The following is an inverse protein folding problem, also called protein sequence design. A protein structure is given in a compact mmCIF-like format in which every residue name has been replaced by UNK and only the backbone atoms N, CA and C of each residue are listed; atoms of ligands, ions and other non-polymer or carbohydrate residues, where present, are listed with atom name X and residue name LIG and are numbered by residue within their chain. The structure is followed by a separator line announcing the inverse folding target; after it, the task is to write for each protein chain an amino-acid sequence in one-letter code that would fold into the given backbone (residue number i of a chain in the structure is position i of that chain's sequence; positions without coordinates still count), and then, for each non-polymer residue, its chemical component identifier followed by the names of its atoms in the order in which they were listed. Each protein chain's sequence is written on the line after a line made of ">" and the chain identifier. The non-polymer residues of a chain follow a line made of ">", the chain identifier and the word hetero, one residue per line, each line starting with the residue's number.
data_IF_290578920325
#
_entry.id   IF_290578920325
#
_cell.length_a   1.000
_cell.length_b   1.000
_cell.length_c   1.000
_cell.angle_alpha   90.00
_cell.angle_beta   90.00
_cell.angle_gamma   90.00
#
_symmetry.space_group_name_H-M   'P 1'
#
loop_
_entity.id
_entity.type
_entity.pdbx_description
1 polymer ?
#
# COMPACT_ATOMS: atom_id res chain seq x y z
N UNK A 1 9.03 -2.22 -20.39
CA UNK A 1 10.20 -2.72 -18.86
C UNK A 1 10.74 -3.86 -18.72
N UNK A 2 11.45 -4.69 -17.96
CA UNK A 2 11.83 -5.58 -18.05
C UNK A 2 10.74 -6.66 -17.01
N UNK A 3 10.52 -7.96 -17.90
CA UNK A 3 10.04 -8.89 -17.14
C UNK A 3 10.20 -9.33 -16.43
N UNK A 4 9.83 -9.30 -14.91
CA UNK A 4 10.26 -9.98 -13.61
C UNK A 4 9.57 -10.60 -12.74
N UNK A 5 9.95 -11.86 -12.23
CA UNK A 5 8.93 -12.38 -11.49
C UNK A 5 9.61 -11.99 -9.93
N UNK A 6 8.68 -12.17 -8.81
CA UNK A 6 8.89 -11.91 -7.82
C UNK A 6 8.35 -12.69 -6.67
N UNK A 7 8.74 -13.46 -5.91
CA UNK A 7 8.72 -14.62 -5.08
C UNK A 7 8.98 -14.03 -3.54
N UNK A 8 7.83 -13.56 -2.61
CA UNK A 8 7.43 -13.03 -1.47
C UNK A 8 7.35 -14.50 -0.38
N UNK A 9 8.29 -14.85 0.27
CA UNK A 9 8.34 -15.94 1.34
C UNK A 9 7.99 -15.44 2.57
N UNK A 10 7.24 -16.21 3.69
CA UNK A 10 7.34 -16.27 5.26
C UNK A 10 7.24 -17.97 5.82
N UNK A 11 8.07 -18.19 6.55
CA UNK A 11 8.00 -19.24 6.79
C UNK A 11 8.86 -19.16 8.50
N UNK A 12 8.85 -20.19 9.25
CA UNK A 12 9.53 -20.39 10.40
C UNK A 12 11.21 -20.63 9.97
N UNK A 13 12.09 -19.44 10.74
CA UNK A 13 13.13 -19.90 10.70
C UNK A 13 14.10 -20.74 10.39
N UNK A 14 14.77 -21.37 9.35
CA UNK A 14 15.26 -22.65 9.24
C UNK A 14 16.74 -22.72 8.33
N UNK A 15 17.76 -23.45 8.55
CA UNK A 15 18.96 -23.34 7.89
C UNK A 15 18.58 -23.84 6.67
N UNK A 16 19.23 -23.39 5.56
CA UNK A 16 18.89 -24.08 4.05
C UNK A 16 18.17 -23.28 3.24
N UNK A 17 16.98 -22.34 3.80
CA UNK A 17 16.21 -21.86 3.30
C UNK A 17 16.45 -20.75 1.86
N UNK A 18 17.52 -20.13 2.08
CA UNK A 18 18.12 -19.00 1.19
C UNK A 18 18.75 -19.74 -0.14
N UNK A 19 19.62 -21.16 0.66
CA UNK A 19 20.53 -21.96 -0.58
C UNK A 19 19.42 -22.77 -1.15
N UNK A 20 18.16 -23.34 -0.60
CA UNK A 20 16.94 -24.16 -1.78
C UNK A 20 16.62 -23.13 -2.70
N UNK A 21 16.32 -21.78 -2.02
CA UNK A 21 14.95 -21.36 -2.75
C UNK A 21 16.00 -20.56 -4.10
N UNK A 22 17.45 -20.02 -3.75
CA UNK A 22 18.47 -19.72 -4.75
C UNK A 22 18.55 -21.17 -5.69
N UNK A 23 18.97 -22.24 -5.35
CA UNK A 23 19.58 -22.99 -6.23
C UNK A 23 18.22 -23.67 -6.99
N UNK A 24 16.55 -23.51 -6.55
CA UNK A 24 15.69 -23.77 -7.40
C UNK A 24 15.69 -22.93 -8.53
N UNK A 25 15.83 -21.27 -7.99
CA UNK A 25 16.03 -20.50 -9.29
C UNK A 25 17.27 -20.29 -10.24
N UNK A 26 18.48 -20.99 -9.91
CA UNK A 26 19.55 -20.94 -10.92
C UNK A 26 19.10 -22.36 -11.46
N UNK A 27 19.24 -23.77 -10.99
CA UNK A 27 18.81 -24.33 -12.01
C UNK A 27 17.36 -24.34 -12.93
N UNK A 28 16.78 -23.50 -12.88
CA UNK A 28 15.89 -22.90 -13.83
C UNK A 28 16.38 -21.80 -14.89
N UNK A 29 17.66 -21.55 -14.95
CA UNK A 29 17.82 -20.16 -15.59
C UNK A 29 17.66 -18.73 -15.08
N UNK A 30 17.22 -18.90 -13.81
CA UNK A 30 16.94 -17.13 -13.43
C UNK A 30 17.89 -16.79 -12.85
N UNK A 31 17.88 -15.11 -13.38
CA UNK A 31 18.80 -14.37 -13.20
C UNK A 31 18.18 -13.56 -11.98
N UNK A 32 18.86 -13.68 -10.63
CA UNK A 32 18.49 -12.73 -9.72
C UNK A 32 18.80 -11.41 -9.54
N UNK A 33 17.63 -10.87 -9.34
CA UNK A 33 18.09 -9.10 -9.47
C UNK A 33 18.54 -8.59 -8.26
N UNK A 34 17.05 -9.05 -7.33
CA UNK A 34 16.94 -9.01 -6.00
C UNK A 34 16.92 -9.57 -5.29
N UNK A 35 17.60 -9.82 -3.92
CA UNK A 35 17.37 -10.84 -2.90
C UNK A 35 17.57 -10.24 -1.72
N UNK A 36 16.30 -9.91 -0.90
CA UNK A 36 16.19 -9.68 0.31
C UNK A 36 16.11 -10.10 1.74
N UNK A 37 16.48 -10.54 2.66
CA UNK A 37 15.50 -11.41 3.66
C UNK A 37 15.85 -10.48 5.08
N UNK A 38 14.84 -11.52 5.83
CA UNK A 38 14.68 -10.56 7.36
C UNK A 38 14.42 -11.66 8.63
N UNK A 39 14.95 -11.80 9.32
CA UNK A 39 14.71 -12.63 10.11
C UNK A 39 14.14 -11.67 11.85
N UNK A 40 12.88 -12.41 12.03
CA UNK A 40 12.28 -11.94 12.90
C UNK A 40 12.43 -12.86 14.35
N UNK A 41 13.57 -12.24 15.21
CA UNK A 41 14.07 -13.40 16.23
C UNK A 41 13.39 -13.06 17.63
N UNK A 42 11.98 -12.66 17.40
CA UNK A 42 11.19 -12.45 18.53
C UNK A 42 9.58 -13.64 18.08
N UNK A 43 9.54 -13.60 16.29
CA UNK A 43 8.39 -14.35 16.26
C UNK A 43 9.13 -15.71 15.56
N UNK A 44 10.14 -15.42 15.59
CA UNK A 44 11.06 -16.83 14.96
C UNK A 44 10.95 -16.97 13.22
N UNK A 45 10.55 -15.87 12.25
CA UNK A 45 10.02 -16.27 11.34
C UNK A 45 11.01 -15.45 10.69
N UNK A 46 11.19 -16.15 9.17
CA UNK A 46 12.05 -15.66 8.59
C UNK A 46 11.26 -15.01 7.04
N UNK A 47 11.97 -13.91 6.98
CA UNK A 47 10.82 -13.51 5.59
C UNK A 47 11.88 -13.11 4.34
N UNK A 48 11.42 -13.63 2.98
CA UNK A 48 12.30 -12.97 2.13
C UNK A 48 11.77 -12.95 0.98
N UNK A 49 12.36 -11.96 0.01
CA UNK A 49 11.96 -11.08 -1.53
C UNK A 49 13.24 -11.68 -1.90
N UNK A 50 12.66 -12.26 -3.26
CA UNK A 50 13.57 -12.70 -4.11
C UNK A 50 12.89 -12.06 -5.95
N UNK A 51 13.42 -11.60 -6.76
CA UNK A 51 13.32 -11.04 -7.31
C UNK A 51 14.30 -11.38 -8.32
N UNK A 52 13.66 -11.83 -10.06
CA UNK A 52 14.95 -12.45 -11.29
C UNK A 52 13.78 -11.82 -12.63
N UNK A 53 15.04 -11.53 -13.81
CA UNK A 53 14.44 -11.84 -14.68
C UNK A 53 13.69 -12.82 -15.52
N UNK A 54 12.74 -12.61 -16.17
CA UNK A 54 11.94 -14.09 -16.61
C UNK A 54 12.89 -14.35 -18.08
N UNK A 55 13.31 -13.42 -18.92
CA UNK A 55 14.07 -13.44 -20.06
C UNK A 55 14.40 -14.95 -20.65
N UNK A 56 14.87 -15.71 -19.80
CA UNK A 56 16.07 -16.68 -19.99
C UNK A 56 15.75 -17.69 -18.87
N UNK A 57 13.85 -17.86 -18.48
CA UNK A 57 13.43 -18.52 -17.47
C UNK A 57 12.85 -19.65 -17.92
N UNK A 58 13.15 -20.75 -17.72
CA UNK A 58 12.53 -22.16 -18.04
C UNK A 58 11.30 -22.20 -18.01
N UNK A 59 10.60 -21.83 -16.77
CA UNK A 59 9.40 -22.49 -16.10
C UNK A 59 8.15 -21.30 -16.46
N UNK A 60 7.02 -21.42 -16.77
CA UNK A 60 5.80 -20.96 -16.86
C UNK A 60 4.85 -20.96 -15.46
N UNK A 61 4.49 -19.77 -15.50
CA UNK A 61 3.58 -19.40 -13.62
C UNK A 61 3.52 -20.89 -13.15
N UNK A 62 2.62 -21.85 -13.95
CA UNK A 62 1.86 -23.16 -13.51
C UNK A 62 2.83 -23.76 -13.39
N UNK A 63 3.60 -24.17 -13.83
CA UNK A 63 4.84 -24.90 -13.66
C UNK A 63 6.37 -24.95 -12.48
N UNK A 64 6.38 -23.25 -12.10
CA UNK A 64 6.86 -22.51 -10.90
C UNK A 64 6.35 -22.91 -9.89
N UNK A 65 5.06 -22.74 -10.26
CA UNK A 65 3.90 -22.94 -8.81
C UNK A 65 3.83 -24.48 -8.02
N UNK A 66 3.69 -25.59 -9.18
CA UNK A 66 3.81 -27.18 -8.96
C UNK A 66 5.07 -27.64 -8.06
N UNK A 67 6.48 -27.11 -9.27
CA UNK A 67 8.05 -27.02 -9.07
C UNK A 67 8.01 -26.35 -7.16
N UNK A 68 7.67 -25.69 -7.20
CA UNK A 68 8.49 -24.66 -5.92
C UNK A 68 7.58 -25.32 -4.90
N UNK A 69 6.29 -25.96 -4.95
CA UNK A 69 5.36 -26.19 -3.83
C UNK A 69 6.01 -27.22 -3.27
N UNK A 70 7.13 -28.50 -3.61
CA UNK A 70 7.35 -29.55 -2.23
C UNK A 70 8.25 -28.82 -1.54
N UNK A 71 9.06 -27.58 -2.06
CA UNK A 71 10.11 -26.52 -1.17
C UNK A 71 9.45 -26.17 -0.09
N UNK A 72 8.52 -25.59 -0.57
CA UNK A 72 7.30 -24.55 0.32
C UNK A 72 6.80 -25.25 1.69
N UNK A 73 6.19 -26.74 1.33
CA UNK A 73 6.07 -27.43 1.85
C UNK A 73 6.81 -28.15 2.75
N UNK A 74 8.28 -28.20 2.47
CA UNK A 74 9.46 -28.52 3.24
C UNK A 74 9.57 -27.89 4.34
N UNK A 75 9.51 -26.63 4.23
CA UNK A 75 10.21 -25.08 5.09
C UNK A 75 8.45 -24.63 5.73
N UNK A 76 7.61 -25.27 5.69
CA UNK A 76 6.50 -24.52 5.85
C UNK A 76 5.78 -23.07 5.69
N UNK A 77 6.50 -23.07 4.26
CA UNK A 77 6.23 -21.35 3.44
C UNK A 77 4.84 -21.06 3.27
N UNK A 78 4.32 -19.86 3.74
CA UNK A 78 3.53 -18.98 2.83
C UNK A 78 4.09 -18.69 1.71
N UNK A 79 4.06 -18.46 0.75
CA UNK A 79 4.45 -17.98 -0.47
C UNK A 79 3.32 -17.20 -1.41
N UNK A 80 4.04 -16.23 -2.31
CA UNK A 80 3.31 -15.33 -3.05
C UNK A 80 3.94 -15.49 -3.78
N UNK A 81 3.78 -15.66 -5.19
CA UNK A 81 4.25 -15.36 -6.82
C UNK A 81 3.77 -14.11 -7.46
N UNK A 82 4.54 -12.99 -7.78
CA UNK A 82 3.53 -11.83 -8.55
C UNK A 82 4.53 -11.91 -9.75
N UNK A 83 4.29 -11.69 -11.31
CA UNK A 83 4.63 -11.34 -12.11
C UNK A 83 4.33 -10.14 -12.41
N UNK A 84 5.68 -8.99 -12.99
CA UNK A 84 5.73 -7.89 -13.50
C UNK A 84 4.84 -8.08 -15.06
N UNK A 85 4.44 -8.21 -15.40
CA UNK A 85 3.53 -8.53 -16.87
C UNK A 85 2.41 -7.72 -17.00
N UNK A 86 1.78 -7.54 -15.62
CA UNK A 86 0.02 -6.76 -15.58
C UNK A 86 0.27 -5.40 -14.57
N UNK A 87 0.21 -3.96 -15.14
CA UNK A 87 0.19 -3.38 -13.70
C UNK A 87 -0.76 -3.40 -13.23
N UNK A 88 -0.81 -3.19 -11.57
CA UNK A 88 -2.13 -3.03 -11.26
C UNK A 88 -2.84 -1.89 -11.08
N UNK A 89 -3.76 -2.37 -10.69
CA UNK A 89 -5.56 -1.10 -11.13
C UNK A 89 -5.67 -0.72 -9.63
N UNK A 90 -5.46 0.83 -9.80
CA UNK A 90 -5.63 1.26 -8.33
C UNK A 90 -6.68 2.69 -8.95
N UNK A 91 -7.46 2.45 -7.86
CA UNK A 91 -8.70 2.90 -7.52
C UNK A 91 -8.33 4.47 -6.21
N UNK A 92 -8.84 5.27 -6.66
CA UNK A 92 -7.97 6.65 -5.59
C UNK A 92 -9.00 7.11 -4.95
N UNK A 93 -9.84 7.16 -3.50
CA UNK A 93 -10.66 7.64 -2.92
C UNK A 93 -10.07 8.98 -2.42
N UNK A 94 -10.91 10.11 -2.65
CA UNK A 94 -10.58 11.23 -2.29
C UNK A 94 -12.18 11.67 -1.14
N UNK A 95 -11.80 12.87 -0.87
CA UNK A 95 -12.43 13.96 -0.04
C UNK A 95 -12.17 15.41 -0.78
N UNK A 96 -12.33 16.29 0.24
CA UNK A 96 -12.18 17.50 -0.46
C UNK A 96 -10.77 18.10 -0.18
N UNK A 97 -9.78 17.23 0.70
CA UNK A 97 -8.52 17.61 0.64
C UNK A 97 -8.18 16.85 -0.71
N UNK A 98 -7.48 17.91 -1.44
CA UNK A 98 -6.56 17.36 -3.09
C UNK A 98 -5.31 16.86 -3.02
N UNK A 99 -4.59 17.51 -1.78
CA UNK A 99 -2.99 17.63 -1.44
C UNK A 99 -2.25 15.98 -2.05
N UNK A 100 -3.22 15.05 -1.61
CA UNK A 100 -2.50 13.71 -1.61
C UNK A 100 -2.73 12.70 -3.13
N UNK A 101 -4.22 13.15 -3.60
CA UNK A 101 -4.80 12.81 -4.78
C UNK A 101 -4.44 13.23 -6.03
N UNK A 102 -3.88 14.64 -5.92
CA UNK A 102 -2.72 15.36 -6.79
C UNK A 102 -1.34 15.12 -7.28
N UNK A 103 -1.01 14.86 -5.97
CA UNK A 103 0.63 14.12 -5.62
C UNK A 103 0.35 12.65 -6.34
N UNK A 104 -0.33 11.66 -6.14
CA UNK A 104 -0.53 10.42 -6.73
C UNK A 104 -0.75 10.51 -8.61
N UNK A 105 -1.51 10.81 -8.52
CA UNK A 105 -1.55 11.47 -10.13
C UNK A 105 -0.96 12.01 -11.21
N UNK A 106 -0.15 13.33 -10.20
CA UNK A 106 0.98 13.65 -11.20
C UNK A 106 2.19 12.47 -11.10
N UNK A 107 2.77 11.98 -10.14
CA UNK A 107 3.53 10.63 -10.19
C UNK A 107 3.08 9.68 -11.20
N UNK A 108 1.76 8.83 -11.01
CA UNK A 108 1.68 8.29 -11.87
C UNK A 108 1.52 8.77 -13.85
N UNK A 109 1.29 9.85 -13.97
CA UNK A 109 1.54 10.65 -15.09
C UNK A 109 3.19 11.09 -15.19
N UNK A 110 3.57 11.35 -14.49
CA UNK A 110 5.57 11.04 -14.70
C UNK A 110 5.71 9.61 -14.58
N UNK A 111 5.50 8.67 -14.18
CA UNK A 111 5.76 7.52 -14.65
C UNK A 111 6.26 6.90 -13.55
N UNK A 112 6.70 7.56 -12.00
CA UNK A 112 6.89 6.79 -10.89
C UNK A 112 6.38 6.07 -10.52
N UNK A 113 4.95 5.97 -10.94
CA UNK A 113 3.69 4.95 -10.30
C UNK A 113 3.29 4.03 -10.96
N UNK A 114 4.07 2.87 -11.45
CA UNK A 114 4.03 1.95 -12.48
C UNK A 114 2.52 1.04 -12.48
N UNK A 115 1.44 1.70 -12.34
CA UNK A 115 0.45 1.09 -12.25
C UNK A 115 -0.74 1.91 -13.23
N UNK A 116 -2.28 1.35 -13.20
CA UNK A 116 -3.23 1.89 -14.15
C UNK A 116 -4.25 2.64 -12.72
N UNK A 117 -4.65 3.74 -13.22
CA UNK A 117 -5.52 4.54 -12.39
C UNK A 117 -6.97 4.33 -13.17
N UNK A 118 -7.90 3.51 -12.86
CA UNK A 118 -9.33 3.60 -13.91
C UNK A 118 -10.05 4.80 -13.00
N UNK A 119 -10.06 4.89 -12.28
CA UNK A 119 -11.03 5.81 -11.81
C UNK A 119 -10.60 6.11 -10.27
N UNK A 120 -11.27 7.67 -9.93
CA UNK A 120 -11.44 8.56 -8.56
C UNK A 120 -12.54 8.43 -8.09
N UNK A 121 -12.67 7.92 -6.56
CA UNK A 121 -14.04 7.70 -6.40
C UNK A 121 -13.70 8.95 -4.96
N UNK A 122 -15.02 9.81 -5.14
CA UNK A 122 -15.26 10.90 -4.04
C UNK A 122 -16.57 11.12 -3.13
N UNK A 123 -16.19 11.38 -2.47
CA UNK A 123 -17.89 11.92 -1.27
C UNK A 123 -18.11 13.46 -1.59
N UNK A 124 -17.48 14.01 -2.46
CA UNK A 124 -17.17 15.88 -2.79
C UNK A 124 -16.90 15.73 -4.09
N UNK A 125 -17.73 16.87 -4.66
CA UNK A 125 -17.46 16.99 -6.46
C UNK A 125 -16.00 17.99 -5.95
N UNK A 126 -15.77 18.68 -4.90
CA UNK A 126 -14.41 19.45 -4.96
C UNK A 126 -13.10 19.25 -5.64
N UNK A 127 -12.86 17.82 -5.92
CA UNK A 127 -11.42 17.88 -6.40
C UNK A 127 -11.95 17.26 -8.12
N UNK A 128 -13.18 17.21 -8.43
CA UNK A 128 -13.94 16.84 -10.19
C UNK A 128 -12.31 17.33 -11.08
N UNK A 129 -11.96 19.15 -10.56
CA UNK A 129 -11.82 19.38 -11.43
C UNK A 129 -9.62 18.80 -11.94
N UNK A 130 -9.08 18.42 -11.20
CA UNK A 130 -8.36 17.62 -11.24
C UNK A 130 -8.18 16.22 -11.62
N UNK A 131 -9.05 15.63 -11.13
CA UNK A 131 -9.55 14.07 -12.58
C UNK A 131 -9.57 14.35 -13.46
N UNK A 132 -10.28 15.75 -14.20
CA UNK A 132 -10.78 16.26 -15.56
C UNK A 132 -9.23 16.62 -16.03
N UNK A 133 -8.32 17.35 -15.32
CA UNK A 133 -7.05 17.84 -15.48
C UNK A 133 -6.08 16.42 -16.07
N UNK A 134 -5.90 15.28 -15.54
CA UNK A 134 -4.94 14.05 -15.48
C UNK A 134 -5.85 12.80 -16.28
N UNK A 135 -7.42 13.15 -17.20
CA UNK A 135 -7.92 12.22 -17.90
C UNK A 135 -8.17 11.29 -16.97
N UNK A 136 -8.55 11.31 -15.87
CA UNK A 136 -9.14 10.16 -14.64
C UNK A 136 -10.52 9.96 -14.97
N UNK A 137 -11.19 9.31 -14.83
CA UNK A 137 -12.90 9.01 -14.69
C UNK A 137 -12.92 9.40 -13.30
N UNK A 138 -14.13 9.94 -13.20
CA UNK A 138 -14.55 10.52 -11.59
C UNK A 138 -16.02 10.36 -11.06
N UNK A 139 -16.46 9.21 -10.37
CA UNK A 139 -17.26 8.76 -9.43
C UNK A 139 -17.84 9.87 -8.28
N UNK A 140 -18.67 10.21 -8.15
CA UNK A 140 -19.40 10.90 -6.86
C UNK A 140 -20.34 10.40 -6.45
N UNK A 141 -19.88 9.67 -4.71
CA UNK A 141 -21.00 9.40 -4.16
C UNK A 141 -21.54 10.02 -2.89
N UNK A 142 -22.35 10.91 -2.76
CA UNK A 142 -23.15 11.28 -1.42
C UNK A 142 -22.93 10.69 -0.80
N UNK A 143 -21.92 10.65 0.60
CA UNK A 143 -21.58 9.52 1.50
C UNK A 143 -22.22 10.27 2.86
N UNK A 144 -23.03 10.00 3.31
CA UNK A 144 -23.68 10.21 4.75
C UNK A 144 -24.16 8.82 5.89
N UNK A 145 -24.71 9.54 7.15
CA UNK A 145 -25.23 8.45 8.10
C UNK A 145 -26.53 7.43 7.33
N UNK A 146 -27.01 8.16 6.22
CA UNK A 146 -27.84 7.59 5.79
C UNK A 146 -28.00 6.77 4.60
N UNK A 147 -27.21 7.30 3.84
CA UNK A 147 -26.83 6.94 2.63
C UNK A 147 -25.71 5.72 2.95
N UNK A 148 -24.82 5.65 3.40
CA UNK A 148 -23.62 4.70 3.67
C UNK A 148 -23.76 3.32 3.28
N UNK A 149 -24.79 2.80 3.80
CA UNK A 149 -25.21 1.45 3.22
C UNK A 149 -26.01 0.95 2.32
N UNK A 150 -26.37 2.06 1.71
CA UNK A 150 -26.41 2.13 0.20
C UNK A 150 -25.57 2.07 -1.02
N UNK A 151 -24.73 3.10 -0.45
CA UNK A 151 -23.44 3.69 -1.61
C UNK A 151 -22.58 2.41 -1.70
N UNK A 152 -22.05 2.20 -0.74
CA UNK A 152 -21.00 0.88 -0.48
C UNK A 152 -21.04 -0.02 -1.23
N UNK A 153 -22.36 -0.76 -1.54
CA UNK A 153 -22.71 -1.90 -2.54
C UNK A 153 -22.13 -1.38 -3.79
N UNK A 154 -22.61 -0.50 -4.64
CA UNK A 154 -22.49 0.67 -5.48
C UNK A 154 -20.94 0.61 -5.63
N UNK A 155 -19.79 1.22 -4.85
CA UNK A 155 -18.50 1.63 -4.81
C UNK A 155 -18.24 0.06 -5.09
N UNK A 156 -18.09 -0.87 -3.72
CA UNK A 156 -17.90 -2.12 -4.63
C UNK A 156 -17.86 -3.13 -5.71
N UNK A 157 -19.63 -2.87 -6.48
CA UNK A 157 -19.93 -2.99 -7.87
C UNK A 157 -18.72 -2.22 -9.08
N UNK A 158 -18.46 -1.04 -8.83
CA UNK A 158 -18.10 -0.15 -9.30
C UNK A 158 -16.21 -0.67 -9.77
N UNK A 159 -16.09 -0.66 -8.47
CA UNK A 159 -14.39 -1.68 -8.58
C UNK A 159 -14.38 -3.12 -8.80
N UNK A 160 -15.14 -3.64 -8.83
CA UNK A 160 -15.15 -5.05 -9.61
C UNK A 160 -15.79 -4.47 -10.78
N UNK A 161 -16.23 -4.17 -11.25
CA UNK A 161 -16.40 -3.95 -13.11
C UNK A 161 -15.20 -3.15 -13.35
N UNK A 162 -14.21 -2.78 -12.93
CA UNK A 162 -12.89 -2.29 -13.48
C UNK A 162 -11.64 -3.34 -13.18
N UNK A 163 -12.16 -4.18 -12.28
CA UNK A 163 -10.96 -5.27 -11.65
C UNK A 163 -9.93 -4.53 -10.80
N UNK A 164 -10.44 -4.21 -10.14
CA UNK A 164 -9.16 -2.90 -8.97
C UNK A 164 -8.42 -3.38 -8.03
N UNK A 165 -7.24 -3.57 -8.37
CA UNK A 165 -6.80 -4.56 -7.34
C UNK A 165 -6.05 -3.87 -6.32
N UNK A 166 -5.68 -2.33 -5.92
CA UNK A 166 -5.45 -1.74 -4.94
C UNK A 166 -6.69 -0.21 -4.88
N UNK A 167 -7.09 -0.13 -3.72
CA UNK A 167 -7.69 1.05 -3.53
C UNK A 167 -6.88 1.97 -2.11
N UNK A 168 -6.47 3.31 -2.82
CA UNK A 168 -6.32 4.21 -1.88
C UNK A 168 -6.76 5.34 -1.04
N UNK A 169 -6.98 5.31 -0.29
CA UNK A 169 -7.66 6.59 0.47
C UNK A 169 -6.83 7.31 0.61
N UNK A 170 -6.40 8.51 -0.08
CA UNK A 170 -5.74 9.70 -0.39
C UNK A 170 -7.12 11.02 0.35
N UNK A 171 -6.83 10.88 1.75
CA UNK A 171 -7.37 11.58 2.28
C UNK A 171 -9.51 11.46 2.33
N UNK A 172 -9.20 10.27 2.31
CA UNK A 172 -11.13 9.89 2.17
C UNK A 172 -11.69 10.34 3.68
N UNK A 173 -12.20 11.12 4.03
CA UNK A 173 -12.82 11.23 5.44
C UNK A 173 -13.95 10.04 5.46
N UNK A 174 -14.30 8.96 5.08
CA UNK A 174 -15.27 8.24 5.12
C UNK A 174 -14.41 6.91 6.12
N UNK A 175 -15.07 6.59 7.13
CA UNK A 175 -14.91 5.12 7.57
C UNK A 175 -15.45 4.27 6.87
N UNK A 176 -14.80 3.03 6.80
CA UNK A 176 -15.31 1.98 5.41
C UNK A 176 -16.17 0.90 6.30
N UNK A 177 -16.84 0.12 6.22
CA UNK A 177 -17.33 -0.78 6.70
C UNK A 177 -16.35 -1.97 7.07
N UNK A 178 -16.91 -3.10 7.74
CA UNK A 178 -16.24 -4.38 7.75
C UNK A 178 -16.33 -5.14 6.46
N UNK A 179 -17.34 -5.22 6.14
CA UNK A 179 -18.10 -5.89 5.22
C UNK A 179 -17.39 -5.30 3.74
N UNK A 180 -17.27 -3.95 3.43
CA UNK A 180 -16.61 -2.96 2.46
C UNK A 180 -15.07 -3.55 2.53
N UNK A 181 -14.57 -3.55 3.47
CA UNK A 181 -13.03 -3.90 3.75
C UNK A 181 -12.65 -5.12 3.59
N UNK A 182 -13.46 -6.21 3.73
CA UNK A 182 -13.73 -7.65 3.83
C UNK A 182 -13.25 -8.01 2.37
N UNK A 183 -13.69 -7.40 1.37
CA UNK A 183 -13.46 -7.40 0.28
C UNK A 183 -12.24 -7.66 -0.88
N UNK A 184 -11.17 -6.45 0.12
CA UNK A 184 -10.02 -5.46 -0.25
C UNK A 184 -9.22 -6.05 0.87
N UNK A 185 -8.76 -7.75 1.64
CA UNK A 185 -7.96 -7.90 2.65
C UNK A 185 -6.84 -7.16 2.06
N UNK A 186 -6.01 -6.53 2.95
CA UNK A 186 -4.47 -6.20 3.08
C UNK A 186 -4.51 -5.28 1.10
N UNK A 187 -5.57 -5.13 0.71
CA UNK A 187 -5.34 -3.75 -0.47
C UNK A 187 -5.85 -2.52 -0.69
N UNK A 188 -6.33 -2.27 0.47
CA UNK A 188 -6.64 -0.52 0.95
C UNK A 188 -5.68 -0.24 1.99
N UNK A 189 -4.88 0.66 1.16
CA UNK A 189 -3.58 1.94 1.87
C UNK A 189 -4.29 3.27 2.53
N UNK A 190 -4.17 3.52 3.80
CA UNK A 190 -5.03 4.95 4.14
C UNK A 190 -3.69 6.02 4.28
N UNK A 191 -3.77 7.30 4.26
CA UNK A 191 -3.28 7.85 5.09
C UNK A 191 -4.12 8.66 6.05
N UNK A 192 -3.25 8.33 7.03
CA UNK A 192 -3.15 9.17 8.73
C UNK A 192 -2.65 10.07 8.99
N UNK A 193 -3.38 10.94 9.27
CA UNK A 193 -2.56 12.86 9.12
C UNK A 193 -1.95 12.95 10.82
N UNK A 194 -1.34 11.70 11.55
CA UNK A 194 -0.85 11.83 12.53
C UNK A 194 0.23 10.64 12.70
N UNK A 195 1.61 10.65 13.33
CA UNK A 195 2.14 9.74 14.14
C UNK A 195 1.76 8.65 15.10
N UNK A 196 0.70 7.49 14.33
CA UNK A 196 0.34 6.57 15.38
C UNK A 196 1.00 5.90 16.29
N UNK A 197 0.72 5.48 17.17
CA UNK A 197 -0.52 5.32 17.48
C UNK A 197 -1.11 6.96 18.36
N UNK A 198 0.01 7.91 18.04
CA UNK A 198 -0.39 9.30 18.95
C UNK A 198 -1.04 10.26 17.98
N UNK A 199 -1.63 11.04 18.76
CA UNK A 199 -2.87 11.70 18.53
C UNK A 199 -3.95 11.36 17.74
N UNK A 200 -4.29 9.69 17.19
CA UNK A 200 -5.54 9.28 17.10
C UNK A 200 -6.83 10.32 16.80
N UNK A 201 -7.46 10.21 15.96
CA UNK A 201 -9.30 11.08 15.71
C UNK A 201 -9.07 12.29 15.05
N UNK A 202 -10.13 13.36 15.43
CA UNK A 202 -9.83 14.16 15.03
C UNK A 202 -8.95 15.23 15.08
N UNK A 203 -8.63 16.18 14.07
CA UNK A 203 -8.20 17.32 13.92
C UNK A 203 -6.69 16.97 14.62
N UNK A 204 -5.36 15.96 14.39
CA UNK A 204 -4.75 16.24 15.18
C UNK A 204 -3.21 16.94 15.32
N UNK A 205 -3.46 17.75 14.01
CA UNK A 205 -2.25 19.12 14.00
C UNK A 205 -2.64 19.84 15.04
N UNK A 206 -4.26 20.36 15.11
CA UNK A 206 -4.50 21.70 16.00
C UNK A 206 -4.41 21.20 17.79
N UNK A 207 -4.25 19.66 17.76
CA UNK A 207 -4.04 19.06 19.09
C UNK A 207 -2.99 19.00 19.54
N UNK A 208 -1.90 18.74 18.41
CA UNK A 208 -0.70 18.76 18.13
C UNK A 208 -0.21 20.15 18.51
N UNK A 209 -0.44 21.38 18.05
CA UNK A 209 -0.31 22.80 18.60
C UNK A 209 -0.21 23.43 19.91
N UNK A 210 -1.89 22.84 19.99
CA UNK A 210 -2.02 22.97 21.37
C UNK A 210 -1.20 22.72 22.30
N UNK A 211 -0.70 21.11 22.45
CA UNK A 211 0.56 20.65 23.12
C UNK A 211 1.37 21.45 23.39
N UNK A 212 1.72 21.83 22.41
CA UNK A 212 2.76 22.31 22.23
C UNK A 212 4.28 20.98 21.80
N UNK A 213 3.85 20.32 20.61
CA UNK A 213 4.49 18.99 20.37
C UNK A 213 5.79 20.03 19.85
N UNK A 214 7.39 18.74 19.80
CA UNK A 214 8.36 19.06 18.74
C UNK A 214 8.43 18.72 17.76
N UNK A 215 7.34 17.49 17.63
CA UNK A 215 7.59 16.80 16.42
C UNK A 215 5.82 16.37 15.62
N UNK A 216 5.75 16.75 14.35
CA UNK A 216 4.52 15.88 13.94
C UNK A 216 4.62 14.90 12.77
N UNK A 217 3.69 14.30 12.61
CA UNK A 217 4.16 12.87 11.58
C UNK A 217 2.65 12.62 10.61
N UNK A 218 2.92 11.62 10.06
CA UNK A 218 1.93 11.04 9.02
C UNK A 218 1.82 9.73 9.32
N UNK A 219 1.02 8.86 8.88
CA UNK A 219 1.19 7.17 8.67
C UNK A 219 0.06 6.77 7.75
N UNK A 220 1.08 5.62 6.75
CA UNK A 220 0.25 5.25 6.23
C UNK A 220 -0.03 3.59 6.37
N UNK A 221 -0.86 2.97 6.35
CA UNK A 221 -1.01 1.81 7.01
C UNK A 221 -2.69 1.17 5.78
N UNK A 222 -2.06 -0.28 5.92
CA UNK A 222 -3.69 -1.22 5.39
C UNK A 222 -4.95 -0.92 6.09
N UNK A 223 -5.72 -1.00 5.61
CA UNK A 223 -7.05 -0.74 6.56
C UNK A 223 -7.26 -1.80 7.14
N UNK A 224 -8.07 -1.89 8.30
CA UNK A 224 -8.65 -3.08 8.77
C UNK A 224 -10.02 -3.02 9.56
N UNK A 225 -10.77 -3.87 9.87
CA UNK A 225 -11.87 -3.47 10.61
C UNK A 225 -11.90 -2.94 11.25
N UNK A 226 -10.53 -3.00 12.51
CA UNK A 226 -10.58 -1.90 13.26
C UNK A 226 -10.15 -0.38 12.60
N UNK A 227 -10.35 0.91 13.27
CA UNK A 227 -9.92 1.97 12.77
C UNK A 227 -8.80 2.75 13.30
N UNK A 228 -7.86 2.88 12.05
CA UNK A 228 -6.74 3.48 12.17
C UNK A 228 -5.77 2.53 13.17
N UNK A 229 -6.27 1.38 13.05
CA UNK A 229 -4.59 -0.37 13.80
C UNK A 229 -4.67 -1.20 12.95
N UNK A 230 -4.80 -1.04 11.52
CA UNK A 230 -4.46 -1.88 10.66
C UNK A 230 -2.75 -1.63 10.29
N UNK A 231 -2.11 -2.58 10.04
CA UNK A 231 -0.45 -2.66 9.27
C UNK A 231 0.24 -1.30 9.21
N UNK A 232 0.86 -0.69 10.15
CA UNK A 232 1.75 0.25 9.29
C UNK A 232 2.98 -0.48 8.13
N UNK A 233 2.61 0.72 6.94
CA UNK A 233 3.53 0.79 5.77
C UNK A 233 4.87 1.81 6.33
N UNK A 234 4.05 2.83 5.97
CA UNK A 234 5.00 4.08 6.76
C UNK A 234 5.15 5.09 7.36
N UNK A 235 5.72 5.45 7.95
CA UNK A 235 5.78 6.62 9.01
C UNK A 235 6.76 7.44 8.58
N UNK A 236 6.39 8.81 8.52
CA UNK A 236 7.79 9.98 8.71
C UNK A 236 7.14 11.32 9.43
N UNK A 237 8.30 11.90 10.23
CA UNK A 237 8.07 13.24 10.57
C UNK A 237 8.81 14.20 10.38
N UNK A 238 8.23 15.83 10.94
CA UNK A 238 8.99 16.97 10.56
C UNK A 238 8.91 17.18 12.21
N UNK A 239 9.92 18.24 12.65
CA UNK A 239 10.35 18.96 13.36
C UNK A 239 9.10 20.52 13.38
N UNK A 240 8.74 20.41 14.58
CA UNK A 240 8.48 22.23 14.85
C UNK A 240 9.20 22.84 15.53
N UNK A 241 9.24 24.12 15.20
CA UNK A 241 9.88 25.14 15.94
C UNK A 241 9.10 25.64 16.43
N UNK A 242 9.66 27.17 17.23
CA UNK A 242 8.93 28.19 18.25
C UNK A 242 8.12 29.16 17.11
N UNK A 243 8.57 28.89 15.85
CA UNK A 243 8.45 30.18 14.35
C UNK A 243 7.15 29.38 13.98
N UNK A 244 6.71 27.99 14.08
CA UNK A 244 5.41 27.94 13.26
C UNK A 244 4.10 27.81 13.91
N UNK A 245 3.68 28.53 13.40
CA UNK A 245 2.17 28.43 13.79
C UNK A 245 1.56 27.27 13.17
N UNK A 246 -0.15 27.43 13.60
CA UNK A 246 -1.23 26.46 12.75
C UNK A 246 -0.45 26.45 11.65
N UNK A 247 -0.94 27.03 10.87
CA UNK A 247 -0.60 27.13 9.36
C UNK A 247 0.59 26.73 8.81
N UNK A 248 2.00 27.03 9.30
CA UNK A 248 2.69 26.15 9.12
C UNK A 248 2.58 24.72 9.26
N UNK A 249 2.15 24.29 10.28
CA UNK A 249 1.85 22.85 11.15
C UNK A 249 1.48 22.29 9.94
N UNK A 250 0.25 22.99 9.38
CA UNK A 250 -0.48 22.44 8.58
C UNK A 250 -0.43 22.46 7.11
N UNK A 251 0.71 22.80 6.80
CA UNK A 251 1.37 22.73 5.55
C UNK A 251 2.49 21.64 5.69
N UNK A 252 3.59 21.44 7.01
CA UNK A 252 3.88 20.64 7.26
C UNK A 252 3.56 19.41 6.95
N UNK A 253 2.24 19.15 7.58
CA UNK A 253 1.38 17.76 7.47
C UNK A 253 1.20 17.53 6.21
N UNK A 254 0.64 18.46 5.42
CA UNK A 254 0.16 18.26 4.03
C UNK A 254 1.14 17.34 3.44
N UNK A 255 2.47 17.86 3.42
CA UNK A 255 3.72 17.50 2.83
C UNK A 255 4.71 16.24 3.06
N UNK A 256 4.37 16.14 4.49
CA UNK A 256 4.39 14.80 5.33
C UNK A 256 3.37 13.77 4.37
N UNK A 257 2.31 13.83 4.46
CA UNK A 257 1.27 13.04 4.08
C UNK A 257 1.41 12.39 2.36
N UNK A 258 1.59 13.22 1.68
CA UNK A 258 2.03 13.18 0.03
C UNK A 258 2.84 12.01 0.19
N UNK A 259 4.00 12.51 0.84
CA UNK A 259 5.81 11.73 0.94
C UNK A 259 5.77 10.44 1.74
N UNK A 260 4.53 10.29 2.71
CA UNK A 260 4.42 8.99 3.35
C UNK A 260 3.21 8.24 2.33
N UNK A 261 2.11 8.68 1.52
CA UNK A 261 1.38 8.13 0.91
C UNK A 261 1.80 7.39 -0.29
N UNK A 262 2.99 8.39 -0.79
CA UNK A 262 3.18 7.86 -2.34
C UNK A 262 4.33 6.52 -2.34
N UNK A 263 5.42 6.80 -1.34
CA UNK A 263 6.40 5.67 -0.34
C UNK A 263 5.72 4.70 -0.34
N UNK A 264 4.37 4.59 0.37
CA UNK A 264 3.53 3.20 0.61
C UNK A 264 2.98 2.63 -0.60
N UNK A 265 2.37 3.50 -1.43
CA UNK A 265 1.70 2.81 -2.79
C UNK A 265 2.60 2.57 -3.47
N UNK A 266 3.72 3.12 -3.90
CA UNK A 266 5.18 2.46 -4.61
C UNK A 266 5.75 1.09 -4.30
N UNK A 267 5.58 0.80 -2.78
CA UNK A 267 6.32 -0.62 -2.29
C UNK A 267 5.60 -1.28 -2.50
N UNK A 268 4.18 -1.20 -2.47
CA UNK A 268 3.10 -2.07 -2.46
C UNK A 268 2.80 -1.90 -4.07
N UNK A 269 2.64 -1.24 -4.89
CA UNK A 269 2.99 -1.81 -6.23
C UNK A 269 4.29 -2.66 -6.85
N UNK A 270 5.45 -2.36 -6.10
CA UNK A 270 6.94 -3.00 -6.59
C UNK A 270 6.78 -4.30 -6.02
N UNK A 271 5.66 -4.74 -4.84
CA UNK A 271 5.47 -6.18 -3.96
C UNK A 271 6.90 -5.82 -3.67
N UNK A 272 6.62 -4.75 -2.50
CA UNK A 272 7.96 -4.70 -1.62
C UNK A 272 7.43 -4.99 -0.42
N UNK A 273 6.47 -5.13 0.06
CA UNK A 273 5.84 -5.44 1.00
C UNK A 273 5.47 -7.04 1.94
N UNK A 274 5.81 -7.27 2.54
CA UNK A 274 5.43 -8.46 3.31
C UNK A 274 4.33 -8.76 4.56
N UNK A 275 3.18 -8.62 4.96
CA UNK A 275 2.61 -9.12 5.59
C UNK A 275 2.89 -10.03 6.87
N UNK A 276 3.19 -9.76 8.31
CA UNK A 276 3.34 -11.28 9.17
C UNK A 276 2.68 -10.77 10.51
N UNK A 277 1.64 -11.20 11.17
CA UNK A 277 1.02 -10.66 11.91
C UNK A 277 0.21 -9.30 11.93
N UNK A 278 0.55 -8.32 12.68
CA UNK A 278 -0.16 -7.10 13.41
C UNK A 278 1.33 -6.10 12.18
N UNK A 279 2.24 -6.56 11.53
CA UNK A 279 3.30 -5.79 11.31
C UNK A 279 3.56 -5.93 9.45
N UNK A 280 4.27 -5.52 9.00
CA UNK A 280 4.92 -4.77 7.75
C UNK A 280 6.54 -5.38 8.06
N UNK A 281 6.99 -5.88 6.92
CA UNK A 281 8.33 -6.15 6.38
C UNK A 281 8.61 -4.99 5.00
N UNK A 282 9.19 -4.02 4.53
CA UNK A 282 9.42 -3.42 3.62
C UNK A 282 11.07 -3.73 2.95
N UNK A 283 10.68 -4.48 1.54
CA UNK A 283 12.06 -4.42 1.30
C UNK A 283 12.59 -3.30 0.25
N UNK A 284 13.38 -2.66 0.89
CA UNK A 284 13.45 -1.24 -0.04
C UNK A 284 15.31 -1.21 -0.31
#
# INVERSE_FOLDING_TARGET
>A
MKRTAILLIDCPDAKGIVATVSEFLWRRNANILHADQHQDAESGLFLMRVEWDLADFDLGRDELTREFQPIAERFQMRWRLELSERPLKVALFASRHNHCLVDLLYRHQSGELACEIPLVVSNHPDVKHWTDFYKVPFHHFTVNKDTKAAVEPEQLKLLQEHDIDLIVLARYMQILTDDFVSHYPHQIINIHHSFLPAFSGARPYHRAFQRGVKLIGATSHYVTADLDEGPIIEQDVARVSHRDGLDELLQKGRDLEKAVLSRAVRWHLDHRILLYEQKTVVFD
#
